data_IF_363817264602
#
_entry.id   IF_363817264602
#
_cell.length_a   1.000
_cell.length_b   1.000
_cell.length_c   1.000
_cell.angle_alpha   90.00
_cell.angle_beta   90.00
_cell.angle_gamma   90.00
#
_symmetry.space_group_name_H-M   'P 1'
#
loop_
_entity.id
_entity.type
_entity.pdbx_description
1 polymer ?
#
# COMPACT_ATOMS: atom_id res chain seq x y z
N UNK A 1 -13.66 10.69 -6.18
CA UNK A 1 -14.57 9.91 -6.37
C UNK A 1 -14.44 9.16 -4.98
N UNK A 2 -13.81 8.00 -4.87
CA UNK A 2 -13.72 6.91 -4.18
C UNK A 2 -13.15 7.63 -2.84
N UNK A 3 -12.11 8.30 -2.42
CA UNK A 3 -12.01 8.85 -1.14
C UNK A 3 -13.22 9.69 -0.46
N UNK A 4 -14.08 10.27 -1.17
CA UNK A 4 -15.53 11.19 -0.65
C UNK A 4 -16.15 9.83 -0.05
N UNK A 5 -16.42 8.88 -1.12
CA UNK A 5 -17.67 8.42 -0.42
C UNK A 5 -16.69 7.12 0.99
N UNK A 6 -15.74 7.05 1.21
CA UNK A 6 -14.66 6.06 2.12
C UNK A 6 -15.16 7.53 2.92
N UNK A 7 -14.76 8.32 3.29
CA UNK A 7 -14.87 9.81 4.35
C UNK A 7 -16.29 9.96 4.25
N UNK A 8 -17.31 9.51 3.88
CA UNK A 8 -18.61 9.63 3.84
C UNK A 8 -19.50 8.00 4.61
N UNK A 9 -18.46 7.19 4.66
CA UNK A 9 -18.85 6.16 4.69
C UNK A 9 -18.42 6.03 6.45
N UNK A 10 -16.94 6.67 6.63
CA UNK A 10 -16.51 6.46 8.32
C UNK A 10 -17.23 7.02 9.00
N UNK A 11 -18.05 7.55 8.88
CA UNK A 11 -18.96 8.76 10.09
C UNK A 11 -19.97 7.86 10.77
N UNK A 12 -20.52 6.50 9.57
CA UNK A 12 -21.66 5.48 10.00
C UNK A 12 -21.49 4.13 10.52
N UNK A 13 -19.79 4.09 9.98
CA UNK A 13 -19.71 2.19 10.36
C UNK A 13 -18.20 2.04 11.05
N UNK A 14 -18.28 1.51 11.67
CA UNK A 14 -17.12 1.12 12.34
C UNK A 14 -15.78 0.45 11.59
N UNK A 15 -14.62 1.40 11.30
CA UNK A 15 -13.40 0.70 10.71
C UNK A 15 -13.11 0.04 10.23
N UNK A 16 -13.48 -1.46 11.41
CA UNK A 16 -13.14 -2.91 10.83
C UNK A 16 -14.26 -3.69 10.06
N UNK A 17 -15.61 -2.84 9.70
CA UNK A 17 -16.29 -3.05 8.69
C UNK A 17 -15.98 -2.30 7.30
N UNK A 18 -15.43 -1.66 7.00
CA UNK A 18 -15.01 -1.28 5.76
C UNK A 18 -13.83 -2.38 5.66
N UNK A 19 -12.70 -2.93 6.33
CA UNK A 19 -11.97 -3.62 6.07
C UNK A 19 -12.66 -5.05 5.70
N UNK A 20 -13.44 -5.24 6.63
CA UNK A 20 -14.19 -6.97 6.40
C UNK A 20 -14.44 -7.06 5.00
N UNK A 21 -15.30 -5.69 4.27
CA UNK A 21 -16.24 -5.64 3.38
C UNK A 21 -14.86 -5.23 1.86
N UNK A 22 -13.86 -4.79 2.34
CA UNK A 22 -13.01 -5.20 1.22
C UNK A 22 -11.99 -6.42 1.23
N UNK A 23 -11.90 -6.84 2.25
CA UNK A 23 -11.34 -8.27 1.99
C UNK A 23 -12.31 -9.50 1.83
N UNK A 24 -13.56 -9.66 2.18
CA UNK A 24 -14.66 -10.00 1.80
C UNK A 24 -14.77 -10.24 -0.28
N UNK A 25 -14.41 -8.73 -0.18
CA UNK A 25 -14.45 -8.26 -1.68
C UNK A 25 -13.34 -9.21 -2.69
N UNK A 26 -12.18 -9.12 -1.92
CA UNK A 26 -10.78 -9.43 -2.52
C UNK A 26 -10.88 -11.30 -2.87
N UNK A 27 -11.37 -11.64 -1.36
CA UNK A 27 -11.64 -12.78 -1.49
C UNK A 27 -12.14 -13.46 -2.49
N UNK A 28 -13.89 -13.16 -2.77
CA UNK A 28 -14.37 -13.45 -3.87
C UNK A 28 -13.63 -12.88 -5.40
N UNK A 29 -13.19 -12.15 -5.60
CA UNK A 29 -12.26 -11.92 -6.42
C UNK A 29 -11.15 -12.93 -7.08
N UNK A 30 -10.60 -13.61 -5.95
CA UNK A 30 -9.47 -14.49 -6.12
C UNK A 30 -9.72 -15.51 -6.48
N UNK A 31 -11.45 -15.87 -6.40
CA UNK A 31 -12.21 -16.88 -6.79
C UNK A 31 -11.84 -17.19 -8.18
N UNK A 32 -11.86 -16.19 -9.17
CA UNK A 32 -11.45 -15.91 -10.83
C UNK A 32 -10.31 -16.35 -11.08
N UNK A 33 -9.32 -16.13 -9.75
CA UNK A 33 -8.15 -16.64 -10.57
C UNK A 33 -7.52 -18.21 -10.21
N UNK A 34 -8.66 -18.70 -9.87
CA UNK A 34 -8.25 -20.05 -9.30
C UNK A 34 -7.48 -21.50 -10.29
N UNK A 35 -7.99 -20.46 -11.90
CA UNK A 35 -7.27 -21.67 -12.95
C UNK A 35 -5.78 -21.23 -13.04
N UNK A 36 -5.27 -20.49 -12.60
CA UNK A 36 -3.83 -20.07 -12.21
C UNK A 36 -3.35 -20.64 -10.67
N UNK A 37 -4.01 -21.34 -9.96
CA UNK A 37 -3.42 -21.42 -8.72
C UNK A 37 -2.06 -22.42 -8.68
N UNK A 38 -1.24 -22.36 -8.35
CA UNK A 38 -0.44 -23.41 -8.07
C UNK A 38 -0.25 -23.59 -6.45
N UNK A 39 -0.30 -25.02 -5.89
CA UNK A 39 -0.02 -25.25 -4.78
C UNK A 39 1.52 -24.92 -4.01
N UNK A 40 1.98 -23.96 -3.18
CA UNK A 40 3.16 -24.08 -2.45
C UNK A 40 3.15 -25.33 -1.92
N UNK A 41 4.72 -25.24 -2.17
CA UNK A 41 5.71 -26.02 -1.63
C UNK A 41 6.11 -25.88 -0.22
N UNK A 42 6.17 -27.21 0.31
CA UNK A 42 6.57 -27.51 2.04
C UNK A 42 7.14 -25.92 2.50
N UNK A 43 8.22 -25.82 2.56
CA UNK A 43 9.05 -24.33 2.82
C UNK A 43 8.27 -23.02 2.16
N UNK A 44 7.59 -22.56 1.47
CA UNK A 44 6.78 -21.67 0.80
C UNK A 44 5.70 -21.43 1.67
N UNK A 45 5.37 -22.39 2.53
CA UNK A 45 4.21 -22.24 3.28
C UNK A 45 4.14 -21.21 4.73
N UNK A 46 5.57 -20.99 5.19
CA UNK A 46 6.06 -19.91 6.13
C UNK A 46 6.09 -18.29 4.95
N UNK A 47 6.19 -18.40 4.23
CA UNK A 47 6.35 -17.09 3.21
C UNK A 47 5.03 -16.85 2.88
N UNK A 48 4.37 -17.46 2.67
CA UNK A 48 2.65 -17.29 1.96
C UNK A 48 1.92 -17.01 3.61
N UNK A 49 2.23 -17.58 4.54
CA UNK A 49 1.60 -17.05 6.13
C UNK A 49 2.11 -15.97 6.39
N UNK A 50 3.18 -15.81 6.22
CA UNK A 50 3.79 -14.08 6.30
C UNK A 50 3.55 -13.38 5.82
N UNK A 51 3.52 -13.28 4.62
CA UNK A 51 2.30 -12.46 3.01
C UNK A 51 1.27 -12.28 3.70
N UNK A 52 0.63 -13.04 4.32
CA UNK A 52 -1.26 -12.86 5.09
C UNK A 52 -0.85 -12.32 6.28
N UNK A 53 -0.36 -12.59 6.96
CA UNK A 53 -0.32 -11.55 8.22
C UNK A 53 0.18 -10.21 7.93
N UNK A 54 1.27 -10.03 7.53
CA UNK A 54 1.79 -8.42 7.23
C UNK A 54 0.92 -8.07 6.21
N UNK A 55 0.40 -8.58 5.02
CA UNK A 55 -0.64 -8.04 4.70
C UNK A 55 -2.09 -7.59 4.84
N UNK A 56 -2.35 -8.49 6.29
CA UNK A 56 -3.80 -8.14 6.98
C UNK A 56 -3.53 -6.59 8.23
N UNK A 57 -2.21 -6.66 8.75
CA UNK A 57 -1.50 -5.92 9.80
C UNK A 57 -1.54 -4.60 8.59
N UNK A 58 -0.38 -4.64 7.55
CA UNK A 58 -0.78 -3.38 6.56
C UNK A 58 -2.17 -2.93 6.24
N UNK A 59 -3.21 -3.63 5.62
CA UNK A 59 -4.52 -2.87 5.34
C UNK A 59 -4.90 -2.53 6.05
N UNK A 60 -5.01 -2.83 7.62
CA UNK A 60 -5.72 -2.31 8.89
C UNK A 60 -4.99 -1.39 8.98
N UNK A 61 -3.96 -1.00 9.38
CA UNK A 61 -2.89 0.47 9.83
C UNK A 61 -3.56 1.42 8.62
N UNK A 62 -3.51 1.48 6.86
CA UNK A 62 -3.24 1.98 5.89
C UNK A 62 -4.93 2.43 6.17
N UNK A 63 -5.87 1.47 6.46
CA UNK A 63 -7.09 1.60 6.63
C UNK A 63 -7.65 2.83 7.56
N UNK A 64 -7.19 2.30 8.73
CA UNK A 64 -7.08 3.60 9.77
C UNK A 64 -6.42 4.83 9.63
N UNK A 65 -5.03 5.06 9.02
CA UNK A 65 -5.11 6.34 8.49
C UNK A 65 -5.38 7.03 7.79
N UNK A 66 -6.34 6.01 6.31
CA UNK A 66 -7.25 6.97 5.90
C UNK A 66 -8.46 7.33 6.33
N UNK A 67 -8.71 6.88 7.64
CA UNK A 67 -10.36 7.69 8.21
C UNK A 67 -9.55 8.53 8.76
N UNK A 68 -8.60 8.42 9.80
CA UNK A 68 -8.20 9.62 10.60
C UNK A 68 -7.39 10.64 9.75
N UNK A 69 -6.70 10.67 8.74
CA UNK A 69 -5.79 11.63 8.30
C UNK A 69 -6.93 12.06 7.13
N UNK A 70 -6.38 13.59 6.68
CA UNK A 70 -6.30 14.42 5.37
C UNK A 70 -6.11 13.50 4.11
N UNK A 71 -6.55 13.01 3.21
CA UNK A 71 -5.50 12.04 1.72
C UNK A 71 -4.40 12.44 1.16
N UNK A 72 -4.55 13.63 1.07
CA UNK A 72 -3.33 14.80 1.32
C UNK A 72 -2.20 14.85 2.24
N UNK A 73 -2.04 14.05 2.64
CA UNK A 73 -0.91 13.95 4.23
C UNK A 73 -0.48 12.46 3.59
N UNK A 74 -1.68 11.46 3.23
CA UNK A 74 -1.04 10.12 3.05
C UNK A 74 -0.33 9.69 1.79
N UNK A 75 -0.98 10.75 0.73
CA UNK A 75 -0.21 10.71 -0.77
C UNK A 75 1.64 10.33 -0.51
N UNK A 76 1.97 11.43 -0.10
CA UNK A 76 3.72 10.96 -0.12
C UNK A 76 4.11 9.28 0.76
N UNK A 77 3.37 9.26 2.10
CA UNK A 77 3.49 7.99 2.38
C UNK A 77 3.59 6.92 1.55
N UNK A 78 2.69 7.43 0.58
CA UNK A 78 2.14 5.98 -0.58
C UNK A 78 3.39 6.11 -1.62
N UNK A 79 4.13 6.96 -1.70
CA UNK A 79 5.60 6.14 -2.66
C UNK A 79 6.40 6.12 -1.88
N UNK A 80 6.31 6.59 -0.72
CA UNK A 80 7.36 5.82 0.42
C UNK A 80 7.55 4.09 0.25
N UNK A 81 6.24 3.84 0.08
CA UNK A 81 5.80 2.06 -0.09
C UNK A 81 6.69 1.29 -0.98
N UNK A 82 7.13 2.21 -1.90
CA UNK A 82 7.61 2.35 -3.52
C UNK A 82 8.99 1.54 -3.17
N UNK A 83 9.80 3.12 -2.47
CA UNK A 83 11.00 3.09 -2.19
C UNK A 83 11.57 1.79 -1.49
N UNK A 84 10.90 1.64 -0.17
CA UNK A 84 11.14 0.00 0.55
C UNK A 84 10.84 -0.87 -0.03
N UNK A 85 10.18 -1.39 -0.66
CA UNK A 85 9.73 -2.28 -1.28
C UNK A 85 11.11 -2.01 -2.54
N UNK A 86 11.67 -1.10 -3.15
CA UNK A 86 12.77 -1.87 -3.77
C UNK A 86 14.21 -1.83 -3.22
N UNK A 87 14.30 -0.97 -1.70
CA UNK A 87 15.41 -1.62 -0.60
C UNK A 87 15.35 -2.78 -0.11
N UNK A 88 14.17 -3.49 0.39
CA UNK A 88 13.93 -4.77 0.42
C UNK A 88 13.84 -6.12 -0.52
N UNK A 89 13.80 -5.40 -1.67
CA UNK A 89 13.88 -5.94 -3.09
C UNK A 89 15.53 -6.39 -3.61
N UNK A 90 16.19 -5.38 -3.26
CA UNK A 90 17.74 -4.96 -3.37
C UNK A 90 18.62 -6.33 -2.21
N UNK A 91 17.71 -6.32 -1.00
CA UNK A 91 18.74 -6.63 0.52
C UNK A 91 18.14 -7.97 0.14
N UNK A 92 17.24 -8.30 0.60
CA UNK A 92 16.43 -9.84 0.51
C UNK A 92 16.11 -10.62 -0.80
N UNK A 93 15.79 -10.03 -1.76
CA UNK A 93 15.65 -10.99 -2.64
C UNK A 93 17.03 -10.82 -3.75
N UNK A 94 18.12 -10.06 -3.57
CA UNK A 94 19.47 -9.77 -4.30
C UNK A 94 19.07 -9.50 -5.69
N UNK A 95 17.55 -8.43 -6.19
CA UNK A 95 17.48 -8.07 -7.53
C UNK A 95 18.24 -6.78 -7.63
N UNK A 96 18.88 -7.07 -9.14
CA UNK A 96 20.08 -6.10 -9.19
C UNK A 96 18.88 -4.85 -9.89
N UNK A 97 18.47 -3.80 -9.75
CA UNK A 97 17.99 -2.64 -10.67
C UNK A 97 19.17 -2.03 -11.37
N UNK A 98 18.69 -2.52 -12.99
CA UNK A 98 19.28 -1.86 -14.21
C UNK A 98 19.24 0.28 -14.11
N UNK A 99 20.13 0.85 -14.58
CA UNK A 99 20.13 2.26 -14.63
C UNK A 99 18.30 2.99 -14.76
N UNK A 100 17.68 2.51 -15.71
CA UNK A 100 16.50 2.85 -15.50
C UNK A 100 15.02 2.49 -14.17
N UNK A 101 14.83 1.89 -13.51
CA UNK A 101 14.26 1.69 -12.37
C UNK A 101 15.04 2.62 -11.38
N UNK A 102 16.26 2.76 -11.18
CA UNK A 102 17.15 3.49 -10.51
C UNK A 102 16.99 5.19 -10.80
N UNK A 103 16.77 5.92 -12.22
CA UNK A 103 16.41 7.32 -12.41
C UNK A 103 15.07 7.24 -12.22
N UNK A 104 14.22 6.19 -12.54
CA UNK A 104 12.45 6.22 -11.88
C UNK A 104 12.90 6.61 -10.35
N UNK A 105 13.36 6.11 -9.41
CA UNK A 105 13.49 5.95 -7.99
C UNK A 105 13.59 7.52 -7.99
N UNK A 106 14.66 7.58 -8.36
CA UNK A 106 15.26 9.24 -8.31
C UNK A 106 14.28 10.59 -8.55
N UNK A 107 13.26 10.52 -9.71
CA UNK A 107 12.37 10.85 -9.75
C UNK A 107 11.18 11.05 -8.86
N UNK A 108 10.66 10.07 -8.42
CA UNK A 108 9.52 9.47 -7.67
C UNK A 108 10.04 10.39 -6.40
N UNK A 109 11.09 10.14 -5.84
CA UNK A 109 11.49 11.02 -4.78
C UNK A 109 11.71 12.25 -4.87
N UNK A 110 12.58 12.64 -5.86
CA UNK A 110 12.16 14.36 -6.22
C UNK A 110 11.00 14.42 -6.55
N UNK A 111 10.02 13.95 -7.08
CA UNK A 111 8.52 14.47 -6.89
C UNK A 111 8.14 14.44 -5.64
N UNK A 112 8.10 13.47 -4.50
CA UNK A 112 8.12 13.25 -3.34
C UNK A 112 8.18 14.84 -2.52
N UNK A 113 9.20 15.05 -2.70
CA UNK A 113 9.89 16.27 -1.57
C UNK A 113 9.45 17.49 -2.35
N UNK A 114 9.33 17.35 -3.29
CA UNK A 114 8.91 18.66 -4.44
C UNK A 114 7.18 18.51 -3.60
N UNK A 115 7.13 17.60 -3.79
CA UNK A 115 5.02 17.96 -3.11
C UNK A 115 5.52 18.29 -1.49
N UNK A 116 5.60 17.78 -0.41
CA UNK A 116 6.55 17.97 0.62
C UNK A 116 6.51 19.37 0.79
N UNK A 117 7.49 20.53 0.27
CA UNK A 117 8.14 21.78 -0.16
C UNK A 117 6.73 22.70 -0.51
N UNK A 118 5.49 21.92 -1.54
CA UNK A 118 5.38 22.90 -1.88
C UNK A 118 3.85 22.97 -0.97
N UNK A 119 3.56 21.69 -0.31
CA UNK A 119 2.58 21.69 0.94
C UNK A 119 3.15 22.45 2.11
N UNK A 120 4.39 22.60 2.55
CA UNK A 120 4.64 23.95 3.44
C UNK A 120 4.33 25.09 3.23
N UNK A 121 4.17 25.51 1.82
CA UNK A 121 4.74 26.85 1.44
C UNK A 121 3.25 26.93 1.50
N UNK A 122 2.23 26.08 1.13
CA UNK A 122 0.72 26.41 1.15
C UNK A 122 -0.27 26.78 2.61
N UNK A 123 0.32 25.80 3.35
CA UNK A 123 -0.06 26.50 4.85
C UNK A 123 0.45 27.78 5.45
N UNK A 124 1.56 28.28 5.10
CA UNK A 124 2.38 29.85 5.52
C UNK A 124 1.65 30.83 4.73
N UNK A 125 0.15 30.69 4.12
CA UNK A 125 -0.58 32.03 3.35
C UNK A 125 -1.89 32.27 4.29
#
# INVERSE_FOLDING_TARGET
GVFVLIRYLSDKEHYLTIINYFMMSSLVLSLCFIEYWRMPLNYEWFAVCGIGTTGLIGQIYMTRAFLTEETSVLAPFKYMELIYAMIMGYFIFGESYELIPMLGIILIMGGMLSNVWAKEKVKTV
#
